data_IF_398014707386
#
_entry.id   IF_398014707386
#
_cell.length_a   1.000
_cell.length_b   1.000
_cell.length_c   1.000
_cell.angle_alpha   90.00
_cell.angle_beta   90.00
_cell.angle_gamma   90.00
#
_symmetry.space_group_name_H-M   'P 1'
#
loop_
_entity.id
_entity.type
_entity.pdbx_description
1 polymer ?
#
# COMPACT_ATOMS: atom_id res chain seq x y z
N UNK A 1 -8.06 -20.69 -4.75
CA UNK A 1 -6.97 -21.17 -4.93
C UNK A 1 -5.47 -21.13 -3.57
N UNK A 2 -4.61 -21.79 -3.60
CA UNK A 2 -3.91 -21.57 -2.39
C UNK A 2 -2.98 -20.32 -2.54
N UNK A 3 -2.19 -19.94 -0.91
CA UNK A 3 -1.55 -18.67 -1.17
C UNK A 3 -0.45 -18.48 -2.25
N UNK A 4 -0.07 -17.53 -2.49
CA UNK A 4 0.96 -17.49 -3.47
C UNK A 4 2.29 -17.43 -3.17
N UNK A 5 3.45 -18.27 -3.56
CA UNK A 5 4.82 -18.69 -2.94
C UNK A 5 5.52 -17.28 -3.54
N UNK A 6 5.53 -16.40 -4.48
CA UNK A 6 6.45 -15.85 -5.34
C UNK A 6 6.43 -14.33 -5.06
N UNK A 7 5.23 -14.02 -3.77
CA UNK A 7 4.78 -12.84 -3.28
C UNK A 7 5.43 -13.00 -2.09
N UNK A 8 6.66 -12.05 -0.96
CA UNK A 8 6.60 -12.29 0.33
C UNK A 8 6.69 -10.74 0.37
N UNK A 9 6.97 -9.63 0.34
CA UNK A 9 6.49 -8.46 0.46
C UNK A 9 5.58 -7.72 -0.09
N UNK A 10 4.57 -6.80 0.33
CA UNK A 10 3.38 -6.12 -0.17
C UNK A 10 3.53 -4.84 0.49
N UNK A 11 3.49 -4.10 -0.32
CA UNK A 11 3.12 -2.33 -0.12
C UNK A 11 1.92 -2.02 -0.30
N UNK A 12 1.45 -1.85 0.72
CA UNK A 12 -0.24 -0.91 0.84
C UNK A 12 -0.29 0.62 0.66
N UNK A 13 -0.90 0.91 0.07
CA UNK A 13 -1.15 2.60 -0.27
C UNK A 13 -2.50 2.61 0.67
N UNK A 14 -2.33 3.66 1.65
CA UNK A 14 -3.42 4.30 2.44
C UNK A 14 -4.36 5.32 1.82
N UNK A 15 -5.29 5.79 2.52
CA UNK A 15 -6.20 7.01 1.65
C UNK A 15 -5.51 8.37 2.03
N UNK A 16 -4.69 8.54 2.70
CA UNK A 16 -3.86 10.37 3.27
C UNK A 16 -5.21 10.75 3.93
N UNK A 17 -5.25 12.29 4.22
CA UNK A 17 -6.35 12.30 5.04
C UNK A 17 -7.25 12.42 4.96
N UNK A 18 -8.61 12.47 5.68
CA UNK A 18 -9.66 12.28 5.92
C UNK A 18 -10.60 13.55 5.49
N UNK A 19 -11.08 13.02 4.38
CA UNK A 19 -12.11 14.29 3.75
C UNK A 19 -13.40 13.70 3.23
N UNK A 20 -14.31 14.60 2.80
CA UNK A 20 -15.86 14.67 2.48
C UNK A 20 -15.75 13.10 1.14
N UNK A 21 -16.45 12.11 1.77
CA UNK A 21 -16.09 10.70 0.36
C UNK A 21 -15.08 10.02 0.15
N UNK A 22 -14.43 9.94 1.70
CA UNK A 22 -12.91 9.52 1.59
C UNK A 22 -12.67 9.68 2.54
N UNK A 23 -13.01 8.77 4.32
CA UNK A 23 -12.58 8.33 5.78
C UNK A 23 -12.29 7.18 6.05
N UNK A 24 -13.15 7.41 7.55
CA UNK A 24 -12.39 6.34 8.38
C UNK A 24 -11.95 4.84 7.78
N UNK A 25 -13.66 4.75 7.24
CA UNK A 25 -13.17 3.19 6.51
C UNK A 25 -12.21 2.61 5.78
N UNK A 26 -11.02 3.64 5.18
CA UNK A 26 -9.62 3.05 5.11
C UNK A 26 -8.79 2.57 5.90
N UNK A 27 -8.76 3.52 7.13
CA UNK A 27 -8.44 2.73 8.51
C UNK A 27 -8.17 1.34 8.77
N UNK A 28 -10.50 1.56 9.14
CA UNK A 28 -10.45 0.04 9.17
C UNK A 28 -9.88 -0.84 8.16
N UNK A 29 -10.11 -0.75 6.83
CA UNK A 29 -9.89 -1.40 5.90
C UNK A 29 -8.37 -1.80 5.79
N UNK A 30 -7.06 -0.91 5.79
CA UNK A 30 -6.04 -1.05 5.89
C UNK A 30 -5.57 -1.85 6.94
N UNK A 31 -6.16 -1.43 8.24
CA UNK A 31 -5.81 -1.96 9.31
C UNK A 31 -5.93 -3.80 9.36
N UNK A 32 -7.27 -3.98 8.24
CA UNK A 32 -7.70 -5.63 8.50
C UNK A 32 -6.64 -6.31 7.16
N UNK A 33 -6.45 -5.47 6.47
CA UNK A 33 -5.64 -5.96 5.24
C UNK A 33 -4.10 -6.03 6.19
N UNK A 34 -3.37 -5.57 7.04
CA UNK A 34 -2.27 -5.26 7.68
C UNK A 34 -2.39 -6.52 8.47
N UNK A 35 -3.31 -6.99 9.20
CA UNK A 35 -3.59 -8.37 10.04
C UNK A 35 -3.60 -9.27 8.90
N UNK A 36 -4.34 -9.29 8.29
CA UNK A 36 -4.84 -10.55 7.30
C UNK A 36 -3.45 -11.02 6.46
N UNK A 37 -2.83 -9.72 6.06
CA UNK A 37 -1.70 -10.69 5.66
C UNK A 37 -0.30 -10.95 5.92
N UNK A 38 -0.06 -9.93 7.55
CA UNK A 38 0.75 -10.90 8.61
C UNK A 38 0.30 -12.06 8.81
N UNK A 39 -0.62 -12.53 9.35
CA UNK A 39 -1.25 -13.81 9.60
C UNK A 39 -0.59 -14.75 8.87
N UNK A 40 -0.53 -14.58 7.54
CA UNK A 40 -0.01 -15.29 6.14
C UNK A 40 1.31 -15.18 6.00
N UNK A 41 2.24 -14.42 6.87
CA UNK A 41 3.42 -14.17 6.90
C UNK A 41 3.98 -13.35 5.99
N UNK A 42 3.31 -12.72 5.36
CA UNK A 42 4.13 -11.62 3.94
C UNK A 42 4.77 -10.41 5.11
N UNK A 43 5.69 -9.88 4.95
CA UNK A 43 6.43 -8.54 4.99
C UNK A 43 5.71 -7.30 4.31
N UNK A 44 4.99 -6.29 5.40
CA UNK A 44 4.34 -5.55 5.00
C UNK A 44 4.55 -4.09 4.85
N UNK A 45 4.73 -3.44 3.94
CA UNK A 45 5.42 -2.36 3.85
C UNK A 45 4.20 -0.94 3.44
N UNK A 46 3.76 -0.09 4.38
CA UNK A 46 2.53 0.24 4.60
C UNK A 46 3.09 2.16 4.38
N UNK A 47 2.89 2.72 3.42
CA UNK A 47 2.25 3.98 3.24
C UNK A 47 1.39 4.62 3.70
N UNK A 48 1.15 5.79 4.30
CA UNK A 48 0.06 6.55 4.37
C UNK A 48 -0.17 8.45 4.70
N UNK A 49 -0.27 9.02 4.27
CA UNK A 49 -0.38 10.37 4.65
C UNK A 49 -0.87 10.96 6.05
N UNK A 50 -1.72 10.24 6.23
CA UNK A 50 -2.68 10.22 7.75
C UNK A 50 -1.96 9.72 8.77
N UNK A 51 -1.42 10.94 10.26
CA UNK A 51 -0.43 9.99 11.58
C UNK A 51 -1.88 9.64 11.77
N UNK A 52 -3.15 9.81 11.97
CA UNK A 52 -4.16 9.90 13.02
C UNK A 52 -5.38 8.31 12.40
N UNK A 53 -3.97 7.18 12.48
CA UNK A 53 -4.37 5.99 11.92
C UNK A 53 -4.61 5.14 12.86
N UNK A 54 -4.97 4.03 12.91
CA UNK A 54 -4.48 2.40 13.77
C UNK A 54 -3.58 2.10 12.67
N UNK A 55 -4.06 1.51 11.69
CA UNK A 55 -3.13 1.37 10.49
C UNK A 55 -1.75 1.61 10.23
N UNK A 56 -1.35 2.96 10.54
CA UNK A 56 -0.36 3.90 10.55
C UNK A 56 0.61 3.11 12.17
N UNK A 57 0.50 2.90 13.07
CA UNK A 57 0.54 1.86 13.87
C UNK A 57 2.05 1.21 14.06
N UNK A 58 3.30 1.52 14.44
CA UNK A 58 4.65 0.93 14.47
C UNK A 58 4.10 -0.70 14.39
N UNK A 59 3.24 -1.13 15.19
CA UNK A 59 2.65 -2.67 15.15
C UNK A 59 2.19 -2.96 14.02
N UNK A 60 1.58 -2.37 13.16
CA UNK A 60 0.67 -3.20 12.09
C UNK A 60 1.58 -3.48 11.37
N UNK A 61 2.81 -2.68 10.30
CA UNK A 61 2.77 -2.71 9.69
C UNK A 61 5.02 -3.46 9.79
N UNK A 62 5.55 -4.00 9.51
CA UNK A 62 7.42 -4.51 9.29
C UNK A 62 7.80 -2.99 8.81
N UNK A 63 7.09 -2.13 8.34
CA UNK A 63 7.66 -0.50 7.79
C UNK A 63 6.39 0.52 7.67
N UNK A 64 6.55 1.24 8.32
CA UNK A 64 5.46 2.50 8.61
C UNK A 64 6.07 3.34 7.74
N UNK A 65 5.88 4.41 6.53
CA UNK A 65 5.41 5.60 6.48
C UNK A 65 4.77 6.62 6.18
N UNK A 66 4.90 7.53 7.25
CA UNK A 66 4.28 8.68 7.23
C UNK A 66 4.31 9.36 6.54
N UNK A 67 4.08 9.56 4.97
CA UNK A 67 4.86 10.10 3.87
C UNK A 67 3.85 10.72 2.58
N UNK A 68 4.31 11.69 2.00
CA UNK A 68 2.68 12.63 0.87
C UNK A 68 2.45 11.12 -0.12
N UNK A 69 1.53 11.04 -0.50
CA UNK A 69 0.95 10.44 -1.41
C UNK A 69 1.11 10.44 -2.69
N UNK A 70 2.46 11.09 -3.67
CA UNK A 70 2.63 11.08 -4.32
C UNK A 70 3.56 10.13 -5.34
N UNK A 71 3.71 10.36 -6.37
CA UNK A 71 4.41 9.15 -7.49
C UNK A 71 6.27 9.51 -7.19
N UNK A 72 6.88 10.53 -6.37
CA UNK A 72 8.33 10.52 -6.68
C UNK A 72 8.19 10.03 -4.88
N UNK A 73 7.54 10.16 -4.00
CA UNK A 73 7.47 9.66 -2.82
C UNK A 73 7.45 8.10 -2.49
N UNK A 74 6.63 7.73 -3.32
CA UNK A 74 6.48 6.22 -3.47
C UNK A 74 7.44 5.65 -4.07
N UNK A 75 7.81 6.00 -4.99
CA UNK A 75 9.00 5.68 -6.09
C UNK A 75 10.00 5.39 -5.59
N UNK A 76 10.47 6.68 -4.22
CA UNK A 76 11.97 6.32 -3.65
C UNK A 76 11.75 5.32 -2.53
N UNK A 77 9.83 5.20 -1.90
CA UNK A 77 9.88 3.93 -1.25
C UNK A 77 10.00 2.76 -1.93
N UNK A 78 9.59 2.78 -2.82
CA UNK A 78 9.72 1.08 -4.00
C UNK A 78 10.68 0.96 -4.00
N UNK A 79 11.95 1.41 -4.45
CA UNK A 79 13.28 1.78 -4.52
C UNK A 79 13.70 0.97 -3.77
N UNK A 80 13.46 1.75 -2.09
CA UNK A 80 14.56 1.48 -0.76
C UNK A 80 14.09 0.06 -0.69
N UNK A 81 12.57 -0.27 -0.38
CA UNK A 81 12.16 -1.15 0.11
C UNK A 81 12.00 -3.05 -0.64
N UNK A 82 11.44 -2.83 -1.83
CA UNK A 82 11.76 -3.44 -3.31
C UNK A 82 10.73 -4.29 -2.87
N UNK A 83 9.04 -4.20 -3.03
CA UNK A 83 8.15 -4.99 -2.59
C UNK A 83 7.80 -5.49 -3.72
N UNK A 84 7.85 -7.11 -3.93
CA UNK A 84 7.40 -7.71 -4.89
C UNK A 84 5.49 -7.86 -5.23
N UNK A 85 4.88 -6.68 -4.36
CA UNK A 85 3.72 -6.78 -5.28
C UNK A 85 2.67 -5.11 -4.37
N UNK A 86 2.09 -4.99 -5.13
CA UNK A 86 1.36 -2.80 -4.67
C UNK A 86 0.03 -3.68 -4.43
N UNK A 87 -0.36 -3.52 -3.40
CA UNK A 87 -1.92 -3.67 -3.00
C UNK A 87 -2.66 -1.78 -3.03
N UNK A 88 -3.59 -1.54 -3.78
CA UNK A 88 -4.06 -0.36 -4.08
C UNK A 88 -5.08 -0.16 -3.75
N UNK A 89 -6.41 -1.13 -3.45
CA UNK A 89 -7.78 -1.13 -3.50
C UNK A 89 -8.11 -0.97 -2.04
N UNK A 90 -6.97 -0.31 -0.85
CA UNK A 90 -7.59 -0.21 -0.14
C UNK A 90 -7.62 1.46 0.51
N UNK A 91 -6.93 2.00 -0.12
CA UNK A 91 -6.37 4.06 0.08
C UNK A 91 -7.55 4.41 -0.77
N UNK A 92 -8.97 3.97 -0.75
CA UNK A 92 -9.83 4.65 -1.93
C UNK A 92 -9.46 5.42 -3.17
N UNK A 93 -10.05 5.87 -3.62
CA UNK A 93 -9.30 6.64 -4.64
C UNK A 93 -8.58 6.96 -4.87
N UNK A 94 -7.42 8.00 -3.83
CA UNK A 94 -6.09 8.09 -3.76
C UNK A 94 -5.37 6.92 -4.05
N UNK A 95 -5.70 5.58 -3.78
CA UNK A 95 -4.54 4.91 -3.68
C UNK A 95 -4.58 4.58 -4.98
N UNK A 96 -6.02 4.00 -5.33
CA UNK A 96 -6.14 3.51 -7.23
C UNK A 96 -5.39 4.62 -8.17
N UNK A 97 -5.72 5.92 -7.92
CA UNK A 97 -5.31 6.91 -8.86
C UNK A 97 -3.16 6.98 -8.95
N UNK A 98 -3.05 6.82 -7.67
CA UNK A 98 -1.68 7.00 -7.34
C UNK A 98 -1.19 5.71 -7.98
N UNK A 99 -1.59 4.63 -7.78
CA UNK A 99 -1.37 3.04 -8.46
C UNK A 99 -1.33 3.46 -10.36
N UNK A 100 -2.10 3.87 -10.48
CA UNK A 100 -2.88 4.03 -12.06
C UNK A 100 -1.44 5.36 -12.61
N UNK A 101 -1.23 6.21 -11.91
CA UNK A 101 0.01 6.71 -12.33
C UNK A 101 1.28 6.11 -11.87
N UNK A 102 1.83 5.71 -11.23
CA UNK A 102 2.72 4.72 -11.35
C UNK A 102 3.43 3.50 -12.05
N UNK A 103 2.06 2.94 -12.67
CA UNK A 103 1.74 2.04 -13.56
C UNK A 103 2.02 3.14 -15.04
N UNK A 104 1.83 3.98 -15.02
CA UNK A 104 1.55 4.99 -16.45
C UNK A 104 3.13 5.60 -16.84
N UNK A 105 3.96 5.71 -15.47
CA UNK A 105 5.15 6.42 -15.84
C UNK A 105 5.99 5.32 -15.78
N UNK A 106 5.90 4.13 -15.51
CA UNK A 106 6.10 2.34 -16.05
C UNK A 106 7.82 2.21 -14.43
N UNK A 107 7.03 3.05 -13.45
CA UNK A 107 7.70 2.86 -12.31
C UNK A 107 7.75 1.35 -11.94
N UNK A 108 6.18 0.75 -11.71
CA UNK A 108 6.04 -0.69 -11.35
C UNK A 108 6.45 -1.62 -12.15
N UNK A 109 6.79 -1.16 -13.56
CA UNK A 109 7.74 -2.39 -14.20
C UNK A 109 9.16 -2.30 -14.17
N UNK A 110 9.27 -1.31 -13.83
CA UNK A 110 10.92 -0.94 -14.02
C UNK A 110 11.49 -1.58 -12.34
N UNK A 111 10.59 -1.77 -11.52
CA UNK A 111 11.00 -1.99 -10.25
C UNK A 111 10.73 -4.09 -9.98
N UNK A 112 9.58 -3.98 -11.05
CA UNK A 112 8.73 -5.45 -10.91
C UNK A 112 7.86 -5.87 -9.99
N UNK A 113 7.26 -4.83 -9.84
CA UNK A 113 6.15 -4.64 -8.81
C UNK A 113 4.70 -5.24 -9.27
N UNK A 114 4.12 -6.05 -8.97
CA UNK A 114 3.15 -6.74 -9.42
C UNK A 114 1.58 -5.96 -8.77
N UNK A 115 0.85 -5.83 -9.70
CA UNK A 115 -0.23 -4.80 -8.81
C UNK A 115 -1.17 -5.71 -8.35
N UNK A 116 -2.02 -6.51 -7.26
CA UNK A 116 -2.96 -7.46 -6.88
C UNK A 116 -4.32 -6.58 -5.97
N UNK A 117 -4.76 -7.63 -5.92
CA UNK A 117 -6.51 -7.30 -5.24
C UNK A 117 -7.23 -6.89 -6.49
N UNK A 118 -6.62 -6.12 -7.60
CA UNK A 118 -7.73 -5.41 -8.57
C UNK A 118 -6.55 -5.27 -10.20
N UNK A 119 -7.14 -4.94 -11.39
CA UNK A 119 -6.43 -4.94 -12.25
C UNK A 119 -6.08 -3.49 -12.42
N UNK A 120 -4.14 -3.48 -12.63
CA UNK A 120 -3.87 -2.30 -13.61
C UNK A 120 -4.34 -1.70 -15.22
#
# INVERSE_FOLDING_TARGET
MPQRTDIHKVLIIGSGPIVIGQACEFDYSGTQACKALRSLGYEIVLVNSNPATIMTDPEMADRTYIEPLNVDRVTQIIKKERPDALLPNLGGQSGLNLCAELYKEGILDQYGVKVIGVQA
#
